data_IF_337186639710
#
_entry.id   IF_337186639710
#
_cell.length_a   1.000
_cell.length_b   1.000
_cell.length_c   1.000
_cell.angle_alpha   90.00
_cell.angle_beta   90.00
_cell.angle_gamma   90.00
#
_symmetry.space_group_name_H-M   'P 1'
#
loop_
_entity.id
_entity.type
_entity.pdbx_description
1 polymer ?
#
# COMPACT_ATOMS: atom_id res chain seq x y z
N UNK A 1 -6.98 7.48 -18.16
CA UNK A 1 -7.92 7.78 -19.26
C UNK A 1 -8.62 9.07 -18.83
N UNK A 2 -8.76 9.82 -20.17
CA UNK A 2 -9.55 11.23 -20.09
C UNK A 2 -11.21 11.02 -19.96
N UNK A 3 -11.89 11.91 -19.18
CA UNK A 3 -13.62 11.62 -19.52
C UNK A 3 -13.68 11.66 -20.91
N UNK A 4 -13.14 13.11 -21.64
CA UNK A 4 -13.23 12.65 -22.96
C UNK A 4 -12.49 11.40 -23.78
N UNK A 5 -11.82 10.54 -23.59
CA UNK A 5 -11.33 9.41 -24.40
C UNK A 5 -12.46 8.56 -23.51
N UNK A 6 -12.95 8.31 -22.83
CA UNK A 6 -13.79 7.52 -21.86
C UNK A 6 -15.35 7.50 -23.15
N UNK A 7 -15.66 8.70 -23.08
CA UNK A 7 -16.79 9.19 -24.06
C UNK A 7 -16.86 8.73 -25.88
N UNK A 8 -14.92 8.56 -26.84
CA UNK A 8 -15.08 7.85 -27.74
C UNK A 8 -15.26 6.78 -27.68
N UNK A 9 -14.64 5.89 -26.85
CA UNK A 9 -14.75 4.62 -26.54
C UNK A 9 -16.43 3.97 -25.93
N UNK A 10 -16.95 4.53 -25.29
CA UNK A 10 -18.26 3.78 -25.24
C UNK A 10 -19.41 4.27 -26.35
N UNK A 11 -18.81 5.95 -27.40
CA UNK A 11 -19.81 5.79 -28.46
C UNK A 11 -19.02 4.68 -29.28
N UNK A 12 -17.87 4.17 -29.63
CA UNK A 12 -17.66 3.08 -30.53
C UNK A 12 -18.45 1.43 -29.89
N UNK A 13 -17.64 1.34 -29.06
CA UNK A 13 -17.89 -0.14 -28.25
C UNK A 13 -20.06 0.01 -27.86
N UNK A 14 -20.52 0.84 -27.44
CA UNK A 14 -21.72 0.76 -26.73
C UNK A 14 -22.69 1.63 -28.03
N UNK A 15 -22.66 2.42 -29.07
CA UNK A 15 -23.62 2.93 -29.79
C UNK A 15 -24.14 4.24 -28.81
N UNK A 16 -23.38 4.66 -27.16
CA UNK A 16 -24.11 5.65 -26.48
C UNK A 16 -22.90 6.46 -26.21
N UNK A 17 -23.31 8.02 -25.70
CA UNK A 17 -22.00 8.20 -25.87
C UNK A 17 -22.64 9.33 -24.05
N UNK A 18 -21.37 8.75 -22.91
CA UNK A 18 -22.12 9.46 -21.67
C UNK A 18 -21.05 10.98 -21.55
N UNK A 19 -22.01 11.76 -20.87
CA UNK A 19 -21.89 12.55 -20.56
C UNK A 19 -20.48 12.81 -19.83
N UNK A 20 -19.35 13.79 -19.78
CA UNK A 20 -18.05 14.02 -18.84
C UNK A 20 -18.56 14.15 -17.23
N UNK A 21 -20.12 14.55 -16.96
CA UNK A 21 -20.12 14.95 -15.57
C UNK A 21 -21.21 13.63 -15.23
N UNK A 22 -21.73 12.49 -15.89
CA UNK A 22 -22.28 11.45 -15.98
C UNK A 22 -21.03 10.18 -14.88
N UNK A 23 -19.91 9.72 -16.29
CA UNK A 23 -18.69 9.35 -15.79
C UNK A 23 -18.40 10.07 -14.49
N UNK A 24 -17.63 11.50 -14.36
CA UNK A 24 -17.04 11.86 -12.80
C UNK A 24 -18.00 11.63 -11.65
N UNK A 25 -19.75 11.18 -11.95
CA UNK A 25 -20.84 11.08 -10.80
C UNK A 25 -20.28 9.52 -10.52
N UNK A 26 -20.43 8.63 -11.99
CA UNK A 26 -19.94 7.61 -11.47
C UNK A 26 -18.59 7.09 -11.17
N UNK A 27 -17.31 7.44 -11.36
CA UNK A 27 -16.35 6.97 -10.63
C UNK A 27 -16.77 7.73 -8.88
N UNK A 28 -17.37 8.92 -8.39
CA UNK A 28 -17.54 8.51 -6.71
C UNK A 28 -18.25 7.63 -6.07
N UNK A 29 -19.06 6.91 -6.99
CA UNK A 29 -19.28 5.33 -6.24
C UNK A 29 -18.41 4.50 -6.25
N UNK A 30 -17.00 4.94 -6.11
CA UNK A 30 -16.34 4.02 -5.60
C UNK A 30 -15.08 4.74 -4.56
N UNK A 31 -15.63 5.78 -3.92
CA UNK A 31 -15.37 7.25 -2.56
C UNK A 31 -15.21 5.61 -1.55
N UNK A 32 -16.09 5.04 -1.22
CA UNK A 32 -16.50 4.28 -0.10
C UNK A 32 -14.98 2.92 -0.54
N UNK A 33 -15.16 2.15 -1.61
CA UNK A 33 -14.04 1.64 -1.38
C UNK A 33 -12.66 2.11 -1.26
N UNK A 34 -12.50 3.06 -1.83
CA UNK A 34 -11.26 4.07 -1.74
C UNK A 34 -10.96 4.20 -0.09
N UNK A 35 -11.90 4.97 0.72
CA UNK A 35 -11.84 5.33 1.91
C UNK A 35 -11.39 3.48 2.72
N UNK A 36 -12.08 2.76 2.26
CA UNK A 36 -12.03 0.99 3.39
C UNK A 36 -10.04 1.15 2.78
N UNK A 37 -10.06 1.07 1.69
CA UNK A 37 -8.50 0.13 1.65
C UNK A 37 -7.60 1.64 2.54
N UNK A 38 -7.67 2.90 2.17
CA UNK A 38 -6.91 3.35 2.67
C UNK A 38 -6.72 3.91 3.87
N UNK A 39 -8.25 3.42 4.66
CA UNK A 39 -7.89 3.64 6.54
C UNK A 39 -8.29 1.92 7.11
N UNK A 40 -7.47 0.88 6.24
CA UNK A 40 -7.28 -0.18 6.19
C UNK A 40 -6.41 -0.76 7.52
N UNK A 41 -6.30 -1.62 8.08
CA UNK A 41 -5.29 -1.97 9.23
C UNK A 41 -3.95 -2.24 8.26
N UNK A 42 -2.98 -2.00 8.82
CA UNK A 42 -1.67 -2.46 8.36
C UNK A 42 -1.03 -3.57 8.99
N UNK A 43 -1.72 -3.89 10.42
CA UNK A 43 -1.08 -4.43 11.80
C UNK A 43 -0.86 -5.88 11.13
N UNK A 44 -1.31 -6.37 10.68
CA UNK A 44 -1.93 -7.70 10.62
C UNK A 44 -0.63 -8.29 9.74
N UNK A 45 0.46 -7.37 9.32
CA UNK A 45 1.60 -7.84 8.35
C UNK A 45 3.02 -7.13 8.74
N UNK A 46 4.05 -7.65 9.01
CA UNK A 46 5.40 -7.03 8.89
C UNK A 46 5.52 -6.78 7.97
N UNK A 47 5.98 -5.34 7.68
CA UNK A 47 6.82 -4.74 6.01
C UNK A 47 8.09 -4.49 6.32
N UNK A 48 9.19 -5.42 6.26
CA UNK A 48 10.23 -5.13 6.76
C UNK A 48 11.05 -4.02 6.13
N UNK A 49 10.56 -4.07 4.73
CA UNK A 49 11.31 -2.53 3.61
C UNK A 49 9.81 -2.31 2.91
N UNK A 50 10.00 -0.89 3.20
CA UNK A 50 8.93 -0.38 1.88
C UNK A 50 9.59 0.72 0.96
N UNK A 51 9.20 0.82 0.22
CA UNK A 51 9.81 1.72 -1.51
C UNK A 51 8.80 2.58 -1.27
N UNK A 52 9.35 3.96 -1.12
CA UNK A 52 8.50 5.10 -1.11
C UNK A 52 8.49 5.96 -2.44
N UNK A 53 7.73 6.34 -3.24
CA UNK A 53 7.95 7.61 -4.20
C UNK A 53 7.20 8.43 -4.11
N UNK A 54 7.23 9.90 -4.77
CA UNK A 54 6.29 10.63 -4.67
C UNK A 54 6.44 11.22 -6.28
N UNK A 55 4.95 11.59 -6.91
CA UNK A 55 4.51 12.23 -7.84
C UNK A 55 3.95 13.84 -7.83
N UNK A 56 4.62 14.72 -8.03
CA UNK A 56 4.17 15.72 -8.10
C UNK A 56 2.60 16.21 -9.45
N UNK A 57 2.03 16.25 -8.97
CA UNK A 57 0.77 16.79 -9.80
C UNK A 57 0.29 17.90 -9.40
N UNK A 58 -0.19 19.00 -10.50
CA UNK A 58 -0.82 20.32 -10.62
C UNK A 58 -2.58 20.04 -10.17
N UNK A 59 -2.52 20.36 -9.51
CA UNK A 59 -3.76 20.80 -8.94
C UNK A 59 -4.91 22.40 -8.60
N UNK A 60 -5.70 22.15 -9.25
CA UNK A 60 -6.62 23.48 -9.05
C UNK A 60 -7.18 23.43 -7.30
N UNK A 61 -6.91 24.21 -6.85
CA UNK A 61 -7.11 24.60 -4.95
C UNK A 61 -6.90 26.08 -4.85
N UNK A 62 -8.42 26.48 -4.25
CA UNK A 62 -8.98 28.23 -3.85
C UNK A 62 -8.82 28.54 -5.49
N UNK A 63 -9.18 28.23 -6.33
CA UNK A 63 -8.87 28.73 -7.52
C UNK A 63 -7.39 29.25 -8.00
N UNK A 64 -6.48 28.92 -7.81
CA UNK A 64 -5.21 28.59 -7.89
C UNK A 64 -4.50 27.59 -8.43
N UNK A 65 -3.71 27.26 -9.36
CA UNK A 65 -2.76 25.75 -9.84
C UNK A 65 -1.59 26.05 -9.01
N UNK A 66 -1.75 24.77 -8.25
CA UNK A 66 -0.41 24.66 -7.33
C UNK A 66 -0.03 23.01 -7.43
N UNK A 67 1.44 22.67 -7.26
CA UNK A 67 2.17 21.30 -7.08
C UNK A 67 1.52 21.06 -6.16
N UNK A 68 1.13 19.58 -5.94
CA UNK A 68 0.65 18.19 -4.96
C UNK A 68 1.19 17.33 -4.86
N UNK A 69 2.47 16.57 -3.94
CA UNK A 69 2.77 15.34 -4.25
C UNK A 69 1.93 14.53 -4.10
N UNK A 70 1.67 13.30 -4.74
CA UNK A 70 1.45 12.44 -4.63
C UNK A 70 2.18 11.24 -4.01
N UNK A 71 1.93 10.92 -2.66
CA UNK A 71 3.02 9.77 -2.03
C UNK A 71 2.73 8.67 -2.42
N UNK A 72 3.67 7.66 -2.66
CA UNK A 72 2.76 5.75 -2.95
C UNK A 72 4.02 5.10 -2.41
N UNK A 73 3.68 4.65 -1.31
CA UNK A 73 4.16 3.13 -1.19
C UNK A 73 4.02 1.92 -1.55
N UNK A 74 5.44 1.35 -1.83
CA UNK A 74 4.74 -0.16 -1.90
C UNK A 74 5.70 -1.29 -1.52
N UNK A 75 5.11 -1.87 -0.92
CA UNK A 75 5.40 -3.30 -0.48
C UNK A 75 5.97 -4.09 -1.07
N UNK A 76 6.71 -4.93 -1.29
CA UNK A 76 7.56 -6.16 -2.18
C UNK A 76 7.01 -7.15 -1.72
N UNK A 77 6.06 -7.71 -1.76
CA UNK A 77 5.84 -9.58 -1.69
C UNK A 77 6.47 -10.47 -2.80
N UNK A 78 7.73 -10.84 -2.69
CA UNK A 78 8.87 -11.06 -4.11
C UNK A 78 7.62 -12.62 -4.81
N UNK A 79 7.31 -12.06 -6.05
CA UNK A 79 7.24 -13.18 -6.74
C UNK A 79 7.90 -13.00 -8.51
N UNK A 80 8.17 -11.95 -8.90
CA UNK A 80 9.31 -12.19 -9.34
C UNK A 80 10.85 -11.85 -9.50
N UNK A 81 11.38 -12.85 -10.16
CA UNK A 81 12.88 -13.32 -10.15
C UNK A 81 14.13 -12.36 -10.55
N UNK A 82 13.85 -10.87 -10.65
CA UNK A 82 14.51 -9.91 -10.39
C UNK A 82 15.16 -9.51 -8.58
N UNK A 83 15.92 -9.84 -8.19
CA UNK A 83 16.53 -9.27 -7.04
C UNK A 83 17.30 -8.28 -6.85
N UNK A 84 16.42 -7.25 -6.36
CA UNK A 84 17.78 -5.91 -5.98
C UNK A 84 18.16 -5.94 -4.33
N UNK A 85 17.03 -6.22 -3.86
CA UNK A 85 17.46 -6.81 -2.27
C UNK A 85 16.74 -8.31 -1.77
N UNK A 86 17.91 -9.25 -1.74
CA UNK A 86 17.81 -10.24 -1.26
C UNK A 86 17.59 -10.44 0.34
N UNK A 87 16.38 -10.50 0.68
CA UNK A 87 16.72 -10.48 2.46
C UNK A 87 16.69 -11.99 3.34
N UNK A 88 16.74 -13.25 2.22
CA UNK A 88 16.87 -14.80 2.61
C UNK A 88 17.71 -14.56 3.90
N UNK A 89 18.98 -14.18 3.81
CA UNK A 89 19.91 -14.28 5.28
C UNK A 89 19.71 -13.34 6.23
N UNK A 90 18.98 -12.05 6.17
CA UNK A 90 18.46 -11.33 7.13
C UNK A 90 17.27 -12.36 7.96
N UNK A 91 16.47 -13.19 6.96
CA UNK A 91 15.29 -13.50 7.75
C UNK A 91 16.11 -15.38 8.65
N UNK A 92 16.94 -15.17 7.77
CA UNK A 92 17.48 -16.64 8.46
C UNK A 92 18.51 -16.02 9.55
N UNK A 93 19.19 -14.86 10.11
CA UNK A 93 19.62 -14.24 11.26
C UNK A 93 18.55 -14.11 12.54
N UNK A 94 17.35 -13.27 11.38
CA UNK A 94 16.32 -13.68 12.73
C UNK A 94 15.76 -14.38 13.09
N UNK A 95 15.87 -15.54 12.36
CA UNK A 95 15.26 -16.86 13.57
C UNK A 95 16.28 -17.39 14.31
N UNK A 96 17.52 -17.53 13.99
CA UNK A 96 18.47 -18.05 15.05
C UNK A 96 18.65 -16.72 16.02
N UNK A 97 18.15 -15.39 16.73
CA UNK A 97 17.77 -14.44 17.30
C UNK A 97 16.44 -14.53 18.21
N UNK A 98 15.76 -15.22 17.58
CA UNK A 98 14.10 -15.42 17.96
C UNK A 98 14.34 -16.62 18.99
N UNK A 99 15.00 -17.71 18.61
CA UNK A 99 15.66 -19.20 18.69
C UNK A 99 16.05 -18.99 20.43
N UNK A 100 17.09 -18.39 20.29
CA UNK A 100 18.35 -17.50 21.01
C UNK A 100 17.49 -17.41 22.18
N UNK A 101 16.69 -16.49 21.97
CA UNK A 101 15.51 -15.56 23.34
C UNK A 101 14.90 -16.48 24.36
N UNK A 102 14.30 -17.88 23.47
CA UNK A 102 13.18 -18.73 23.71
C UNK A 102 14.11 -19.52 24.66
N UNK A 103 15.56 -19.83 24.25
CA UNK A 103 16.37 -20.88 25.49
C UNK A 103 16.88 -20.56 26.58
N UNK A 104 17.34 -18.62 26.57
CA UNK A 104 17.71 -18.05 27.56
C UNK A 104 16.29 -18.32 28.56
N UNK A 105 14.93 -18.37 28.16
CA UNK A 105 13.92 -18.06 29.04
C UNK A 105 13.40 -19.44 29.69
N UNK A 106 14.12 -20.86 29.02
CA UNK A 106 13.67 -21.40 29.88
C UNK A 106 14.95 -21.82 31.16
N UNK A 107 15.65 -21.44 31.04
CA UNK A 107 17.02 -21.64 32.14
C UNK A 107 17.21 -20.56 33.28
N UNK A 108 15.78 -19.63 33.57
CA UNK A 108 15.73 -18.64 35.05
C UNK A 108 15.41 -19.61 36.12
N UNK A 109 16.70 -20.02 36.89
CA UNK A 109 16.13 -20.36 37.68
C UNK A 109 14.71 -20.44 38.69
N UNK A 110 13.85 -21.05 39.28
CA UNK A 110 12.93 -20.83 40.22
C UNK A 110 13.31 -19.93 41.36
N UNK A 111 12.80 -18.93 41.62
CA UNK A 111 13.40 -18.52 42.71
C UNK A 111 12.31 -18.83 43.87
N UNK A 112 12.84 -19.70 44.80
CA UNK A 112 12.23 -20.64 45.85
C UNK A 112 11.91 -19.33 46.81
N UNK A 113 10.31 -18.79 46.59
CA UNK A 113 10.58 -18.18 47.98
C UNK A 113 10.08 -18.36 49.50
N UNK A 114 11.15 -18.47 50.06
CA UNK A 114 11.36 -18.59 51.49
C UNK A 114 10.53 -17.38 52.38
N UNK A 115 9.80 -18.01 53.20
CA UNK A 115 8.63 -17.50 54.03
C UNK A 115 8.90 -16.43 55.17
#
# INVERSE_FOLDING_TARGET
MSTRKITLITEELCGTSFSKSTVSSLCKGLDPIIQDWNYRSLHEHVYPFVLVDAIYTKVREDGRVRSRAVLIEIDEKWMSGRKYLDMAEYWQWRKTKEQGVRSVNQEAPAIKKVG
#
